data_IF_348954324636
#
_entry.id   IF_348954324636
#
_cell.length_a   1.000
_cell.length_b   1.000
_cell.length_c   1.000
_cell.angle_alpha   90.00
_cell.angle_beta   90.00
_cell.angle_gamma   90.00
#
_symmetry.space_group_name_H-M   'P 1'
#
loop_
_entity.id
_entity.type
_entity.pdbx_description
1 polymer ?
#
# COMPACT_ATOMS: atom_id res chain seq x y z
N UNK A 1 -13.09 -4.15 17.84
CA UNK A 1 -13.07 -4.48 16.51
C UNK A 1 -12.45 -3.36 14.97
N UNK A 2 -12.76 -2.12 16.34
CA UNK A 2 -12.10 -0.85 15.40
C UNK A 2 -10.42 -0.81 15.80
N UNK A 3 -10.26 -0.78 16.81
CA UNK A 3 -8.49 -0.76 16.79
C UNK A 3 -7.50 -1.83 15.92
N UNK A 4 -8.21 -2.70 15.60
CA UNK A 4 -7.96 -3.96 15.22
C UNK A 4 -7.70 -3.08 13.26
N UNK A 5 -9.02 -2.80 12.88
CA UNK A 5 -9.42 -2.27 11.27
C UNK A 5 -8.42 -1.14 11.37
N UNK A 6 -8.19 0.13 12.71
CA UNK A 6 -7.57 1.14 12.20
C UNK A 6 -6.22 0.48 12.19
N UNK A 7 -5.43 -0.24 12.99
CA UNK A 7 -4.04 -0.67 12.65
C UNK A 7 -3.62 -1.67 11.23
N UNK A 8 -4.86 -1.64 10.82
CA UNK A 8 -4.68 -2.77 9.76
C UNK A 8 -4.70 -1.81 8.51
N UNK A 9 -5.62 -0.61 8.70
CA UNK A 9 -5.36 0.46 7.72
C UNK A 9 -4.84 1.41 7.66
N UNK A 10 -3.96 1.67 8.69
CA UNK A 10 -2.13 2.51 9.00
C UNK A 10 -1.29 1.51 8.55
N UNK A 11 -1.18 0.23 8.94
CA UNK A 11 -0.41 -0.43 8.02
C UNK A 11 -0.49 -1.10 6.96
N UNK A 12 -1.41 -0.94 6.28
CA UNK A 12 -1.89 -0.38 4.89
C UNK A 12 -1.56 0.66 3.96
N UNK A 13 -1.26 1.99 4.57
CA UNK A 13 -1.16 2.97 4.40
C UNK A 13 0.21 2.99 4.23
N UNK A 14 1.07 2.44 5.40
CA UNK A 14 2.39 2.66 5.90
C UNK A 14 3.21 1.58 4.69
N UNK A 15 2.72 0.49 3.78
CA UNK A 15 2.74 -0.24 3.09
C UNK A 15 2.98 0.42 1.65
N UNK A 16 1.72 1.16 1.39
CA UNK A 16 1.59 1.93 0.16
C UNK A 16 2.48 2.65 0.18
N UNK A 17 3.03 3.83 0.89
CA UNK A 17 4.16 4.72 1.15
C UNK A 17 5.58 4.07 0.81
N UNK A 18 5.46 3.19 1.46
CA UNK A 18 6.70 2.63 1.22
C UNK A 18 7.06 1.76 -0.20
N UNK A 19 5.78 1.54 -0.75
CA UNK A 19 6.01 1.36 -2.36
C UNK A 19 6.43 2.36 -3.33
N UNK A 20 5.98 3.39 -3.02
CA UNK A 20 5.59 4.84 -3.77
C UNK A 20 6.95 5.61 -3.43
N UNK A 21 8.28 5.22 -2.54
CA UNK A 21 9.23 6.19 -1.39
C UNK A 21 10.38 5.18 -2.29
N UNK A 22 10.53 3.45 -1.85
CA UNK A 22 11.21 3.01 -2.52
C UNK A 22 10.74 1.42 -3.30
N UNK A 23 10.08 1.87 -4.24
CA UNK A 23 9.73 1.77 -5.53
C UNK A 23 10.80 0.36 -6.02
N UNK A 24 12.16 0.39 -5.88
CA UNK A 24 13.23 -0.44 -6.03
C UNK A 24 13.49 -1.06 -5.05
N UNK A 25 12.99 -1.28 -3.99
CA UNK A 25 13.47 -2.27 -3.15
C UNK A 25 12.95 -3.39 -2.97
N UNK A 26 13.98 -5.06 -2.19
CA UNK A 26 13.32 -6.49 -2.59
C UNK A 26 12.30 -6.97 -2.41
N UNK A 27 11.39 -6.13 -1.87
CA UNK A 27 9.89 -6.92 -1.67
C UNK A 27 9.14 -6.34 -2.95
N UNK A 28 9.50 -5.82 -4.03
CA UNK A 28 9.02 -5.23 -5.01
C UNK A 28 9.43 -5.86 -5.95
N UNK A 29 10.59 -6.69 -5.77
CA UNK A 29 11.76 -7.78 -7.04
C UNK A 29 11.06 -8.75 -7.24
N UNK A 30 10.61 -8.71 -8.75
CA UNK A 30 9.85 -9.79 -9.18
C UNK A 30 11.06 -11.00 -9.19
N UNK A 31 10.66 -12.30 -8.68
CA UNK A 31 11.61 -13.26 -8.61
C UNK A 31 11.64 -14.07 -10.00
N UNK A 32 13.17 -13.76 -10.36
CA UNK A 32 13.65 -14.36 -11.58
C UNK A 32 13.83 -13.22 -12.27
N UNK A 33 13.72 -12.38 -11.81
CA UNK A 33 13.77 -10.64 -13.22
C UNK A 33 14.91 -9.82 -12.97
N UNK A 34 16.08 -10.37 -13.24
CA UNK A 34 17.69 -9.67 -14.08
C UNK A 34 17.45 -8.32 -14.56
N UNK A 35 16.21 -8.42 -15.48
CA UNK A 35 16.39 -6.96 -16.44
C UNK A 35 16.38 -5.65 -15.60
N UNK A 36 17.20 -5.12 -16.06
CA UNK A 36 17.32 -3.12 -16.04
C UNK A 36 15.54 -2.90 -15.64
N UNK A 37 15.38 -2.51 -14.51
CA UNK A 37 14.06 -2.04 -14.18
C UNK A 37 13.10 -1.22 -14.75
N UNK A 38 12.49 -1.76 -15.43
CA UNK A 38 11.64 -0.51 -16.75
C UNK A 38 11.18 0.28 -16.07
N UNK A 39 11.04 1.61 -16.46
CA UNK A 39 10.31 2.92 -15.77
C UNK A 39 8.89 2.54 -16.03
N UNK A 40 8.28 1.45 -16.63
CA UNK A 40 6.72 1.44 -16.80
C UNK A 40 6.94 0.27 -15.49
N UNK A 41 7.55 -0.36 -15.09
CA UNK A 41 7.44 -1.58 -13.52
C UNK A 41 7.47 0.02 -12.43
N UNK A 42 8.56 0.67 -12.55
CA UNK A 42 8.82 1.35 -11.19
C UNK A 42 7.31 2.36 -11.44
N UNK A 43 7.10 2.94 -12.65
CA UNK A 43 5.59 3.85 -12.80
C UNK A 43 4.24 3.07 -11.90
N UNK A 44 3.67 1.59 -12.64
CA UNK A 44 3.15 0.64 -11.79
C UNK A 44 3.23 0.38 -10.16
N UNK A 45 4.31 0.23 -9.91
CA UNK A 45 4.31 0.16 -8.53
C UNK A 45 3.89 1.76 -7.84
N UNK A 46 4.34 2.17 -8.05
CA UNK A 46 4.04 3.92 -8.03
C UNK A 46 2.21 4.03 -8.33
N UNK A 47 1.81 3.77 -8.53
CA UNK A 47 0.37 3.66 -9.59
C UNK A 47 -0.36 2.95 -8.07
N UNK A 48 0.32 1.75 -7.79
CA UNK A 48 -0.55 0.70 -6.97
C UNK A 48 -0.46 0.99 -5.66
N UNK A 49 0.93 1.55 -5.15
CA UNK A 49 0.86 2.23 -3.80
C UNK A 49 -0.09 2.94 -3.73
N UNK A 50 0.01 4.31 -4.65
CA UNK A 50 -1.51 5.68 -4.12
C UNK A 50 -2.49 4.65 -4.00
N UNK A 51 -3.12 3.53 -4.86
CA UNK A 51 -4.48 2.84 -5.09
C UNK A 51 -4.50 2.24 -3.46
N UNK A 52 -3.29 1.38 -2.97
CA UNK A 52 -3.20 0.60 -1.53
C UNK A 52 -3.37 1.75 -0.22
N UNK A 53 -2.43 3.48 -0.80
CA UNK A 53 -3.07 4.03 0.40
C UNK A 53 -4.49 4.61 0.41
N UNK A 54 -4.99 4.76 -0.37
CA UNK A 54 -6.49 4.86 -0.80
C UNK A 54 -7.39 3.85 0.29
N UNK A 55 -6.93 2.40 -0.51
CA UNK A 55 -7.56 1.26 0.60
C UNK A 55 -7.67 1.59 1.84
N UNK A 56 -6.32 2.07 2.38
CA UNK A 56 -5.66 1.13 4.12
C UNK A 56 -6.87 3.26 4.13
N UNK A 57 -7.15 4.04 3.73
CA UNK A 57 -8.25 5.31 3.98
C UNK A 57 -9.57 4.46 4.33
N UNK A 58 -9.94 3.77 3.15
CA UNK A 58 -11.24 3.61 3.35
C UNK A 58 -11.64 2.17 4.49
N UNK A 59 -10.57 1.48 4.82
CA UNK A 59 -10.64 0.87 6.03
C UNK A 59 -10.57 1.29 7.03
N UNK A 60 -9.84 2.51 7.27
CA UNK A 60 -9.62 3.81 8.59
C UNK A 60 -11.20 4.03 8.33
N UNK A 61 -12.28 4.70 7.42
CA UNK A 61 -13.29 5.35 7.43
C UNK A 61 -14.32 4.42 7.45
N UNK A 62 -14.23 3.03 7.15
CA UNK A 62 -14.92 2.08 7.35
C UNK A 62 -15.21 1.79 8.83
N UNK A 63 -14.36 1.84 9.02
CA UNK A 63 -14.26 0.88 10.66
C UNK A 63 -14.64 2.26 11.73
N UNK A 64 -14.73 3.30 11.65
CA UNK A 64 -15.20 4.77 12.13
C UNK A 64 -16.64 4.42 12.07
N UNK A 65 -17.16 4.44 11.26
CA UNK A 65 -18.34 4.08 11.28
C UNK A 65 -18.90 3.07 12.33
N UNK A 66 -18.52 2.19 12.63
CA UNK A 66 -18.71 1.13 13.80
C UNK A 66 -18.76 1.91 14.95
N UNK A 67 -18.12 3.06 15.11
CA UNK A 67 -17.94 3.82 16.36
C UNK A 67 -19.52 4.56 16.58
N UNK A 68 -19.63 4.89 15.60
CA UNK A 68 -20.77 5.81 16.08
C UNK A 68 -22.16 5.76 15.69
N UNK A 69 -22.43 3.98 15.83
CA UNK A 69 -24.12 3.91 15.51
C UNK A 69 -24.07 2.52 16.72
#
# INVERSE_FOLDING_TARGET
>A
MFIFYFLLGSAVIALGIFAIKHPDSWWFKRIGDDRERSNMWISYIKFAGKITIGFGALIILLSTQHLFF
#
